data_IF_317294706702
#
_entry.id   IF_317294706702
#
_cell.length_a   1.000
_cell.length_b   1.000
_cell.length_c   1.000
_cell.angle_alpha   90.00
_cell.angle_beta   90.00
_cell.angle_gamma   90.00
#
_symmetry.space_group_name_H-M   'P 1'
#
loop_
_entity.id
_entity.type
_entity.pdbx_description
1 polymer ?
#
# COMPACT_ATOMS: atom_id res chain seq x y z
N UNK A 1 12.41 -10.75 -0.99
CA UNK A 1 12.80 -9.40 -0.92
C UNK A 1 10.92 -8.79 -0.94
N UNK A 2 10.60 -7.89 -0.56
CA UNK A 2 9.04 -7.88 -0.28
C UNK A 2 9.07 -7.23 -1.89
N UNK A 3 7.63 -7.20 -2.53
CA UNK A 3 7.58 -6.97 -3.74
C UNK A 3 6.10 -5.94 -3.25
N UNK A 4 6.42 -4.36 -3.93
CA UNK A 4 5.83 -3.14 -3.11
C UNK A 4 5.17 -2.69 -5.08
N UNK A 5 3.99 -2.29 -4.64
CA UNK A 5 3.26 -1.16 -5.84
C UNK A 5 2.61 -0.14 -5.34
N UNK A 6 3.70 0.62 -6.36
CA UNK A 6 2.74 2.23 -5.93
C UNK A 6 2.04 2.80 -6.71
N UNK A 7 0.80 2.87 -6.37
CA UNK A 7 -0.34 3.75 -7.39
C UNK A 7 -0.31 5.23 -6.99
N UNK A 8 0.37 6.08 -7.69
CA UNK A 8 0.20 7.45 -7.98
C UNK A 8 0.08 7.83 -9.03
N UNK A 9 -0.77 9.06 -9.36
CA UNK A 9 -1.07 9.44 -11.14
C UNK A 9 -0.41 10.90 -11.16
N UNK A 10 0.54 11.16 -10.02
CA UNK A 10 1.33 12.48 -9.83
C UNK A 10 2.68 12.16 -10.49
N UNK A 11 3.51 12.04 -10.95
CA UNK A 11 4.37 11.61 -12.07
C UNK A 11 5.74 11.85 -10.67
N UNK A 12 5.82 13.62 -10.55
CA UNK A 12 6.95 13.99 -9.52
C UNK A 12 6.99 13.51 -8.16
N UNK A 13 5.72 12.98 -7.54
CA UNK A 13 5.68 12.25 -6.33
C UNK A 13 5.63 10.84 -6.16
N UNK A 14 5.55 10.04 -7.62
CA UNK A 14 5.27 8.56 -7.52
C UNK A 14 7.25 8.28 -7.75
N UNK A 15 8.03 9.26 -8.86
CA UNK A 15 9.48 9.58 -8.62
C UNK A 15 9.94 9.34 -7.31
N UNK A 16 9.59 10.26 -6.08
CA UNK A 16 9.77 10.46 -5.00
C UNK A 16 10.04 9.08 -3.71
N UNK A 17 8.53 8.58 -4.14
CA UNK A 17 8.52 7.11 -3.37
C UNK A 17 9.24 6.60 -4.19
N UNK A 18 9.19 6.45 -5.07
CA UNK A 18 9.91 5.56 -5.56
C UNK A 18 11.24 5.04 -6.12
N UNK A 19 12.24 6.33 -5.55
CA UNK A 19 13.66 6.62 -4.93
C UNK A 19 13.50 6.32 -3.13
N UNK A 20 12.97 6.94 -2.53
CA UNK A 20 12.91 6.44 -1.02
C UNK A 20 13.08 5.23 -1.04
N UNK A 21 11.52 4.46 -1.40
CA UNK A 21 11.80 3.21 -0.93
C UNK A 21 12.79 2.00 -1.87
N UNK A 22 13.56 2.44 -3.08
CA UNK A 22 14.90 2.06 -3.66
C UNK A 22 15.70 2.10 -3.22
N UNK A 23 16.35 3.22 -2.19
CA UNK A 23 17.39 3.69 -1.41
C UNK A 23 17.41 2.66 0.08
N UNK A 24 16.42 1.97 0.37
CA UNK A 24 16.29 1.31 1.55
C UNK A 24 17.11 -0.10 1.26
N UNK A 25 18.18 -0.44 2.17
CA UNK A 25 19.29 -1.66 1.86
C UNK A 25 18.17 -2.80 2.08
N UNK A 26 16.97 -2.86 2.70
CA UNK A 26 15.84 -3.93 2.44
C UNK A 26 15.63 -4.91 0.69
N UNK A 27 15.92 -4.16 0.03
CA UNK A 27 16.05 -4.81 -1.09
C UNK A 27 14.44 -4.88 -1.83
N UNK A 28 13.58 -3.62 -1.79
CA UNK A 28 12.16 -4.02 -1.90
C UNK A 28 12.39 -3.66 -3.87
N UNK A 29 11.67 -4.95 -3.82
CA UNK A 29 10.97 -4.82 -5.63
C UNK A 29 10.09 -3.80 -5.92
N UNK A 30 9.85 -3.08 -6.95
CA UNK A 30 8.60 -1.96 -6.78
C UNK A 30 8.39 -2.23 -8.29
N UNK A 31 7.08 -1.86 -8.42
CA UNK A 31 6.53 -1.71 -9.31
C UNK A 31 5.72 -0.13 -9.24
N UNK A 32 5.17 0.32 -10.35
CA UNK A 32 4.50 1.41 -10.20
C UNK A 32 3.49 1.03 -11.29
N UNK A 33 2.20 1.82 -10.72
CA UNK A 33 1.10 2.80 -11.60
C UNK A 33 0.55 3.61 -11.62
N UNK A 34 0.59 4.41 -12.59
CA UNK A 34 -0.27 6.09 -12.91
C UNK A 34 -1.27 5.99 -12.51
N UNK A 35 -2.18 4.93 -12.61
CA UNK A 35 -3.73 5.20 -12.31
C UNK A 35 -4.24 3.92 -11.44
N UNK A 36 -5.36 4.24 -10.60
CA UNK A 36 -6.07 2.68 -10.40
C UNK A 36 -6.63 2.01 -11.22
N UNK A 37 -6.39 2.13 -12.45
CA UNK A 37 -7.21 0.86 -13.58
C UNK A 37 -5.83 0.64 -13.22
N UNK A 38 -4.49 0.63 -13.85
CA UNK A 38 -3.44 0.06 -14.01
C UNK A 38 -3.24 -0.41 -12.44
N UNK A 39 -3.47 -0.35 -11.67
CA UNK A 39 -3.09 -0.01 -10.30
C UNK A 39 -4.04 -1.82 -9.77
N UNK A 40 -5.23 -2.07 -10.20
CA UNK A 40 -6.01 -2.65 -10.11
C UNK A 40 -5.54 -4.28 -11.05
N UNK A 41 -5.15 -3.50 -12.55
CA UNK A 41 -5.03 -4.85 -13.59
C UNK A 41 -3.38 -5.69 -12.89
N UNK A 42 -2.64 -4.56 -12.31
CA UNK A 42 -1.33 -5.11 -11.85
C UNK A 42 -1.36 -5.97 -10.51
N UNK A 43 -2.51 -5.65 -9.62
CA UNK A 43 -3.08 -6.35 -8.32
C UNK A 43 -3.78 -8.17 -9.03
N UNK A 44 -4.44 -7.69 -9.92
CA UNK A 44 -4.57 -9.12 -10.18
C UNK A 44 -4.07 -10.23 -10.91
N UNK A 45 -2.95 -9.61 -11.33
CA UNK A 45 -2.17 -9.97 -12.29
C UNK A 45 -0.78 -10.74 -11.34
N UNK A 46 0.01 -10.10 -10.47
CA UNK A 46 0.95 -9.82 -9.51
C UNK A 46 0.37 -10.24 -8.33
N UNK A 47 1.32 -10.97 -7.57
CA UNK A 47 0.98 -11.01 -6.22
C UNK A 47 1.91 -10.10 -5.40
N UNK A 48 1.67 -8.98 -4.92
CA UNK A 48 1.86 -8.06 -3.93
C UNK A 48 2.24 -8.04 -2.34
N UNK A 49 2.97 -7.61 -1.60
CA UNK A 49 3.07 -7.78 -0.05
C UNK A 49 2.77 -6.41 0.77
N UNK A 50 2.78 -5.24 -0.01
CA UNK A 50 2.33 -3.88 0.00
C UNK A 50 1.51 -3.53 -1.35
N UNK A 51 0.87 -2.60 -0.71
CA UNK A 51 0.30 -1.33 -1.73
C UNK A 51 0.37 -0.50 -0.84
N UNK A 52 0.96 0.97 -1.73
CA UNK A 52 1.27 2.29 -1.58
C UNK A 52 0.82 3.09 -2.82
N UNK A 53 -0.97 3.02 -1.78
CA UNK A 53 -1.74 4.48 -2.88
C UNK A 53 -2.10 5.74 -2.77
N UNK A 54 -2.08 6.58 -3.62
CA UNK A 54 -3.29 7.57 -3.51
C UNK A 54 -4.60 7.52 -3.66
N UNK A 55 -4.75 8.26 -2.61
CA UNK A 55 -6.05 8.26 -2.53
C UNK A 55 -7.09 8.91 -3.18
N UNK A 56 -6.70 10.60 -3.84
CA UNK A 56 -7.59 11.20 -4.39
C UNK A 56 -6.63 10.79 -6.16
N UNK A 57 -7.03 10.06 -7.07
CA UNK A 57 -7.13 9.99 -8.37
C UNK A 57 -8.39 9.97 -9.38
N UNK A 58 -8.06 10.38 -10.70
CA UNK A 58 -9.24 10.14 -11.80
C UNK A 58 -9.79 8.77 -11.90
N UNK A 59 -10.94 8.69 -12.05
CA UNK A 59 -11.68 7.98 -12.31
C UNK A 59 -11.94 6.52 -11.40
N UNK A 60 -10.62 6.08 -11.00
CA UNK A 60 -10.71 4.85 -10.11
C UNK A 60 -10.19 5.51 -8.93
N UNK A 61 -10.55 6.22 -7.45
CA UNK A 61 -9.99 6.58 -6.59
C UNK A 61 -9.28 5.67 -5.32
N UNK A 62 -8.57 5.67 -4.70
CA UNK A 62 -7.79 5.41 -3.95
C UNK A 62 -8.73 4.46 -3.14
N UNK A 63 -10.13 4.96 -2.32
CA UNK A 63 -11.05 4.20 -1.86
C UNK A 63 -11.47 3.26 -2.21
N UNK A 64 -11.85 3.40 -3.92
CA UNK A 64 -12.66 2.48 -4.55
C UNK A 64 -11.77 1.18 -4.42
N UNK A 65 -10.42 1.49 -5.08
CA UNK A 65 -9.43 0.21 -5.26
C UNK A 65 -9.33 -0.35 -3.92
N UNK A 66 -9.25 0.05 -2.64
CA UNK A 66 -9.40 -0.47 -1.35
C UNK A 66 -10.42 -1.38 -1.35
N UNK A 67 -11.37 -0.79 -1.58
CA UNK A 67 -12.70 -1.60 -1.44
C UNK A 67 -12.82 -3.12 -2.55
N UNK A 68 -11.73 -2.60 -3.77
CA UNK A 68 -12.54 -3.84 -4.97
C UNK A 68 -11.23 -5.07 -4.64
N UNK A 69 -10.10 -4.47 -3.92
CA UNK A 69 -9.22 -5.40 -3.55
C UNK A 69 -9.85 -6.34 -2.42
N UNK A 70 -10.18 -5.60 -1.41
CA UNK A 70 -10.83 -6.23 -0.41
C UNK A 70 -11.36 -7.49 -0.64
N UNK A 71 -12.30 -7.43 -1.70
CA UNK A 71 -13.55 -8.47 -2.01
C UNK A 71 -12.73 -9.76 -2.46
N UNK A 72 -11.51 -9.63 -2.75
CA UNK A 72 -10.65 -10.78 -3.24
C UNK A 72 -8.93 -10.27 -2.53
N UNK A 73 -8.84 -9.89 -1.79
CA UNK A 73 -7.75 -10.07 -1.10
C UNK A 73 -7.90 -9.25 0.74
N UNK A 74 -8.28 -9.88 1.40
CA UNK A 74 -8.62 -9.42 2.84
C UNK A 74 -7.38 -8.89 3.60
N UNK A 75 -6.48 -9.81 2.96
CA UNK A 75 -5.12 -9.43 3.89
C UNK A 75 -3.82 -8.53 2.98
N UNK A 76 -4.11 -8.24 1.77
CA UNK A 76 -2.77 -7.50 1.29
C UNK A 76 -2.93 -5.44 2.10
N UNK A 77 -2.12 -5.43 2.53
CA UNK A 77 -1.59 -3.91 3.33
C UNK A 77 -1.44 -3.22 1.94
N UNK A 78 -2.78 -1.80 2.63
CA UNK A 78 -2.27 -0.80 2.00
C UNK A 78 -1.97 0.44 3.20
N UNK A 79 -1.49 1.29 2.43
CA UNK A 79 -0.96 2.57 3.05
C UNK A 79 -1.27 3.42 2.12
N UNK A 80 -2.29 4.22 2.59
CA UNK A 80 -2.63 5.33 1.91
C UNK A 80 -2.05 7.16 1.74
N UNK A 81 -2.53 7.22 0.73
CA UNK A 81 -1.86 8.84 0.75
C UNK A 81 -2.52 9.40 0.55
N UNK A 82 -2.66 10.86 1.66
CA UNK A 82 -3.72 12.00 1.69
C UNK A 82 -3.22 13.07 1.68
N UNK A 83 -4.07 13.93 0.57
CA UNK A 83 -3.31 15.46 0.62
C UNK A 83 -4.04 16.15 2.13
N UNK A 84 -3.73 17.57 2.22
CA UNK A 84 -3.70 18.29 3.28
C UNK A 84 -5.56 18.24 3.48
N UNK A 85 -5.83 18.20 4.81
CA UNK A 85 -6.98 18.73 4.61
C UNK A 85 -8.35 17.65 4.89
N UNK A 86 -7.83 16.36 4.31
CA UNK A 86 -8.54 14.91 3.65
C UNK A 86 -8.49 14.00 4.81
N UNK A 87 -9.02 14.25 6.53
CA UNK A 87 -8.50 13.91 7.44
C UNK A 87 -10.18 12.53 7.29
N UNK A 88 -11.21 13.08 6.67
CA UNK A 88 -12.56 11.96 6.71
C UNK A 88 -12.12 11.02 5.76
N UNK A 89 -11.12 11.17 4.49
CA UNK A 89 -10.61 10.11 3.75
C UNK A 89 -9.79 9.22 4.21
N UNK A 90 -9.52 9.50 5.00
CA UNK A 90 -7.71 9.08 5.40
C UNK A 90 -9.00 7.75 6.55
N UNK A 91 -9.77 8.41 7.51
CA UNK A 91 -10.66 7.70 8.40
C UNK A 91 -11.25 6.76 7.86
N UNK A 92 -12.16 7.46 6.65
CA UNK A 92 -13.23 5.85 5.39
C UNK A 92 -12.23 4.90 5.11
N UNK A 93 -10.52 5.50 5.12
CA UNK A 93 -9.89 4.13 4.19
C UNK A 93 -9.53 2.99 5.37
N UNK A 94 -9.22 3.62 6.94
CA UNK A 94 -8.67 2.81 8.29
C UNK A 94 -10.05 2.02 8.36
N UNK A 95 -11.28 2.72 8.35
CA UNK A 95 -12.51 1.76 8.19
C UNK A 95 -12.72 0.81 7.21
N UNK A 96 -11.89 0.93 6.44
CA UNK A 96 -12.14 -0.24 4.97
C UNK A 96 -10.87 -1.25 5.05
N UNK A 97 -10.21 -1.08 6.13
CA UNK A 97 -9.10 -1.85 6.30
C UNK A 97 -7.80 -1.53 5.82
N UNK A 98 -7.55 -0.10 5.48
CA UNK A 98 -6.22 0.06 5.36
C UNK A 98 -5.59 0.23 6.21
N UNK A 99 -4.03 0.07 5.80
CA UNK A 99 -3.07 -0.35 7.04
C UNK A 99 -2.80 1.04 7.43
N UNK A 100 -2.42 1.87 7.10
CA UNK A 100 -1.72 3.17 7.96
C UNK A 100 -2.36 4.46 6.80
N UNK A 101 -2.44 5.56 7.27
CA UNK A 101 -2.34 6.78 5.82
C UNK A 101 -1.31 7.71 6.04
N UNK A 102 -0.85 8.24 5.23
CA UNK A 102 0.27 9.25 5.40
C UNK A 102 0.15 10.82 4.74
N UNK A 103 0.21 11.60 5.02
CA UNK A 103 -0.14 13.08 4.37
C UNK A 103 1.01 13.66 3.59
N UNK A 104 0.56 13.97 2.37
CA UNK A 104 1.66 14.55 1.54
C UNK A 104 1.97 16.30 1.88
N UNK A 105 3.45 16.87 1.69
CA UNK A 105 4.63 15.44 1.17
C UNK A 105 4.62 14.63 2.23
N UNK A 106 4.88 13.29 1.89
CA UNK A 106 5.76 11.93 3.32
C UNK A 106 6.74 12.61 4.05
N UNK A 107 6.47 12.48 4.74
CA UNK A 107 8.05 12.35 6.11
C UNK A 107 8.79 11.31 5.59
N UNK A 108 10.35 10.91 5.14
CA UNK A 108 10.65 9.68 5.02
C UNK A 108 10.76 8.58 6.10
N UNK A 109 10.97 8.86 7.22
CA UNK A 109 11.13 8.44 8.47
C UNK A 109 9.68 8.26 8.56
N UNK A 110 8.62 8.35 8.52
CA UNK A 110 7.42 8.09 8.45
C UNK A 110 6.31 7.30 7.41
N UNK A 111 7.61 7.31 6.45
CA UNK A 111 6.98 6.52 5.35
C UNK A 111 7.58 5.26 5.44
N UNK A 112 9.00 5.07 5.74
CA UNK A 112 9.49 4.19 5.72
C UNK A 112 9.32 3.48 6.77
N UNK A 113 9.03 3.70 7.92
CA UNK A 113 8.44 2.79 9.29
C UNK A 113 7.20 2.33 9.05
N UNK A 114 6.43 3.01 8.33
CA UNK A 114 4.60 2.48 8.23
C UNK A 114 4.89 0.94 7.23
N UNK A 115 5.86 1.42 5.74
CA UNK A 115 6.29 0.40 4.94
C UNK A 115 6.71 -0.73 6.12
N UNK A 116 7.79 -0.64 7.00
CA UNK A 116 8.31 -1.69 7.52
C UNK A 116 7.42 -2.92 8.65
N UNK A 117 6.53 -1.66 9.29
CA UNK A 117 5.65 -2.02 10.12
C UNK A 117 4.17 -3.01 9.31
N UNK A 118 4.08 -2.56 8.44
CA UNK A 118 3.29 -3.61 7.30
C UNK A 118 3.90 -4.62 7.05
N UNK A 119 4.78 -4.21 6.51
CA UNK A 119 5.13 -5.63 5.78
C UNK A 119 5.82 -6.80 7.06
N UNK A 120 6.23 -6.40 8.15
CA UNK A 120 6.09 -7.24 9.28
C UNK A 120 5.21 -8.15 9.82
N UNK A 121 4.23 -7.27 10.17
CA UNK A 121 3.02 -7.36 10.64
C UNK A 121 2.16 -8.77 9.71
N UNK A 122 2.46 -8.21 8.20
CA UNK A 122 2.00 -9.48 7.40
C UNK A 122 3.10 -10.63 7.26
N UNK A 123 3.73 -10.73 8.09
CA UNK A 123 5.08 -11.93 7.88
C UNK A 123 4.21 -12.55 9.10
N UNK A 124 3.79 -11.95 10.70
CA UNK A 124 3.55 -12.63 11.48
C UNK A 124 2.23 -13.20 11.48
N UNK A 125 1.62 -12.53 10.50
CA UNK A 125 0.06 -13.28 10.54
C UNK A 125 0.27 -14.73 9.60
N UNK A 126 0.78 -14.62 8.80
CA UNK A 126 1.62 -15.86 7.75
C UNK A 126 2.00 -16.93 8.56
N UNK A 127 3.23 -16.53 9.26
CA UNK A 127 3.61 -17.50 10.67
C UNK A 127 2.64 -18.04 11.53
N UNK A 128 1.98 -17.15 12.14
CA UNK A 128 0.87 -17.42 12.64
C UNK A 128 -0.26 -18.67 11.95
N UNK A 129 -0.67 -18.38 10.69
CA UNK A 129 -1.64 -19.15 10.20
C UNK A 129 -0.87 -20.73 10.14
N UNK A 130 0.24 -20.63 9.46
CA UNK A 130 1.21 -21.92 9.23
C UNK A 130 1.39 -22.81 10.65
N UNK A 131 1.83 -21.55 11.81
CA UNK A 131 2.13 -22.74 13.31
C UNK A 131 0.46 -23.45 13.37
N UNK A 132 -0.77 -22.54 13.16
CA UNK A 132 -2.01 -22.93 14.06
C UNK A 132 -2.39 -24.24 12.80
N UNK A 133 -2.07 -24.48 11.30
CA UNK A 133 -2.15 -25.74 11.05
C UNK A 133 -1.35 -26.31 11.32
N UNK A 134 -0.36 -26.52 11.38
CA UNK A 134 0.96 -27.30 12.25
C UNK A 134 0.52 -28.18 13.12
N UNK A 135 -0.70 -27.52 14.16
CA UNK A 135 -0.63 -27.91 15.52
C UNK A 135 -2.69 -28.70 15.69
N UNK A 136 -2.94 -28.23 14.58
CA UNK A 136 -3.80 -28.64 14.11
C UNK A 136 -3.47 -30.36 13.62
#
# INVERSE_FOLDING_TARGET
MSKILIIEDEEPIRRVLVRILSDEDSGFEIQEASDGKKGIDLIKKESFDLVLCDIKMPKIDGIELLQRTRKTNTSLPFIMLTGHGNIETAVESMKLGAYDFISKPPDLNRLINSVRNALEKKELVTENKILRQKVA
#
